data_IF_411554985235
#
_entry.id   IF_411554985235
#
_cell.length_a   1.000
_cell.length_b   1.000
_cell.length_c   1.000
_cell.angle_alpha   90.00
_cell.angle_beta   90.00
_cell.angle_gamma   90.00
#
_symmetry.space_group_name_H-M   'P 1'
#
loop_
_entity.id
_entity.type
_entity.pdbx_description
1 polymer ?
#
# COMPACT_ATOMS: atom_id res chain seq x y z
N UNK A 1 23.65 23.08 -52.10
CA UNK A 1 23.93 21.95 -51.84
C UNK A 1 25.06 22.07 -50.77
N UNK A 2 25.11 23.33 -49.57
CA UNK A 2 25.31 22.95 -48.58
C UNK A 2 24.22 23.39 -47.61
N UNK A 3 23.15 24.17 -47.63
CA UNK A 3 21.96 23.94 -46.58
C UNK A 3 21.22 22.48 -46.74
N UNK A 4 21.81 21.58 -48.05
CA UNK A 4 21.32 20.38 -47.67
C UNK A 4 21.57 19.39 -47.00
N UNK A 5 23.53 19.58 -47.40
CA UNK A 5 24.46 18.69 -45.74
C UNK A 5 23.54 19.15 -44.81
N UNK A 6 23.83 20.37 -44.44
CA UNK A 6 23.07 20.59 -42.78
C UNK A 6 21.65 20.01 -42.25
N UNK A 7 20.93 20.25 -42.83
CA UNK A 7 19.06 19.58 -42.79
C UNK A 7 19.75 17.99 -42.72
N UNK A 8 20.54 17.39 -43.23
CA UNK A 8 20.86 15.41 -43.38
C UNK A 8 21.50 15.06 -41.98
N UNK A 9 22.33 16.08 -41.58
CA UNK A 9 22.81 16.24 -40.13
C UNK A 9 21.56 16.57 -39.15
N UNK A 10 21.01 17.60 -39.45
CA UNK A 10 20.11 17.76 -37.69
C UNK A 10 18.83 16.15 -37.87
N UNK A 11 18.96 15.61 -38.76
CA UNK A 11 17.80 14.45 -38.91
C UNK A 11 18.51 13.33 -38.60
N UNK A 12 19.39 13.39 -38.49
CA UNK A 12 20.16 11.72 -37.84
C UNK A 12 20.34 12.35 -36.52
N UNK A 13 20.11 12.96 -35.79
CA UNK A 13 20.77 13.32 -34.31
C UNK A 13 19.45 13.30 -33.63
N UNK A 14 17.95 12.97 -34.11
CA UNK A 14 16.77 13.26 -33.43
C UNK A 14 16.42 11.60 -33.65
N UNK A 15 17.18 10.52 -33.84
CA UNK A 15 16.95 9.32 -33.46
C UNK A 15 17.61 8.64 -32.27
N UNK A 16 17.89 9.12 -31.33
CA UNK A 16 18.56 8.44 -29.90
C UNK A 16 17.96 9.04 -29.10
N UNK A 17 17.00 9.49 -29.07
CA UNK A 17 16.12 9.87 -27.71
C UNK A 17 15.36 8.76 -27.62
N UNK A 18 15.73 7.44 -26.77
CA UNK A 18 15.16 6.67 -25.99
C UNK A 18 14.18 6.02 -26.09
N UNK A 19 14.15 5.06 -26.66
CA UNK A 19 13.30 3.80 -26.56
C UNK A 19 13.92 3.18 -24.67
N UNK A 20 12.95 4.25 -24.22
CA UNK A 20 12.11 4.04 -22.42
C UNK A 20 12.17 2.86 -22.83
N UNK A 21 12.51 1.82 -22.76
CA UNK A 21 11.94 0.49 -21.92
C UNK A 21 11.11 0.63 -20.60
N UNK A 22 10.44 1.42 -20.63
CA UNK A 22 9.25 1.54 -19.21
C UNK A 22 9.05 0.07 -18.87
N UNK A 23 10.11 -0.57 -17.93
CA UNK A 23 9.75 -1.95 -16.96
C UNK A 23 8.15 -1.23 -16.66
N UNK A 24 7.33 -2.33 -16.87
CA UNK A 24 6.09 -2.78 -16.22
C UNK A 24 6.17 -2.69 -15.18
N UNK A 25 5.79 -2.00 -13.91
CA UNK A 25 5.88 -2.06 -12.71
C UNK A 25 4.39 -2.08 -11.89
N UNK A 26 3.76 -2.96 -11.33
CA UNK A 26 2.65 -2.91 -10.21
C UNK A 26 2.98 -2.07 -9.17
N UNK A 27 2.33 -0.81 -9.23
CA UNK A 27 2.12 -0.46 -7.85
C UNK A 27 1.10 -0.65 -6.75
N UNK A 28 1.71 -1.33 -5.49
CA UNK A 28 0.82 -1.61 -4.25
C UNK A 28 0.96 -0.44 -3.35
N UNK A 29 0.07 -0.51 -3.07
CA UNK A 29 -0.38 0.41 -1.62
C UNK A 29 -1.03 -0.53 -0.53
N UNK A 30 -0.52 -0.82 0.72
CA UNK A 30 -0.30 -1.43 1.68
C UNK A 30 -1.33 -0.70 2.86
N UNK A 31 -2.17 -0.12 3.86
CA UNK A 31 -2.34 0.19 5.14
C UNK A 31 -2.11 -0.61 6.40
N UNK A 32 -1.38 -0.35 6.79
CA UNK A 32 -0.29 -1.42 7.81
C UNK A 32 -0.72 -0.47 9.25
N UNK A 33 -1.38 -1.54 10.46
CA UNK A 33 -1.74 -1.34 11.88
C UNK A 33 -0.42 -1.37 12.96
N UNK A 34 0.18 -0.69 13.28
CA UNK A 34 1.27 -1.05 14.23
C UNK A 34 2.50 0.08 13.93
N UNK A 35 2.56 0.28 13.10
CA UNK A 35 3.81 1.73 12.45
C UNK A 35 3.53 2.63 13.48
N UNK A 36 4.27 2.40 14.82
CA UNK A 36 3.83 3.68 15.88
C UNK A 36 5.59 4.75 15.91
N UNK A 37 6.54 4.30 14.97
CA UNK A 37 7.93 4.41 15.53
C UNK A 37 8.91 4.65 14.12
N UNK A 38 10.16 5.73 13.78
CA UNK A 38 10.36 5.27 12.57
C UNK A 38 10.94 4.35 12.11
N UNK A 39 11.81 3.53 13.61
CA UNK A 39 12.47 1.81 13.35
C UNK A 39 11.33 0.95 12.81
N UNK A 40 10.41 0.97 13.33
CA UNK A 40 8.84 -0.15 13.04
C UNK A 40 8.87 -0.05 11.23
N UNK A 41 8.70 1.35 10.79
CA UNK A 41 8.77 1.39 9.17
C UNK A 41 9.91 0.54 8.66
N UNK A 42 11.21 1.22 9.34
CA UNK A 42 12.62 0.58 8.92
C UNK A 42 12.41 -0.82 8.77
N UNK A 43 11.80 -1.50 9.94
CA UNK A 43 11.88 -3.04 9.67
C UNK A 43 11.04 -3.25 8.95
N UNK A 44 9.40 -2.98 8.68
CA UNK A 44 8.96 -3.38 7.60
C UNK A 44 9.34 -3.28 6.11
N UNK A 45 10.22 -2.32 6.19
CA UNK A 45 10.75 -1.70 4.47
C UNK A 45 12.10 -2.79 4.37
N UNK A 46 12.81 -3.19 5.22
CA UNK A 46 14.09 -4.28 5.41
C UNK A 46 13.36 -5.56 5.21
N UNK A 47 12.21 -6.14 5.59
CA UNK A 47 11.38 -7.15 5.54
C UNK A 47 10.75 -7.37 3.87
N UNK A 48 10.70 -6.00 3.31
CA UNK A 48 10.14 -6.15 1.88
C UNK A 48 10.87 -5.87 0.90
N UNK A 49 12.17 -5.48 1.42
CA UNK A 49 13.24 -5.56 0.41
C UNK A 49 13.99 -6.89 0.04
N UNK A 50 13.55 -7.90 1.01
CA UNK A 50 13.81 -9.57 0.60
C UNK A 50 13.36 -9.48 -1.01
N UNK A 51 11.91 -9.12 -1.23
CA UNK A 51 11.37 -8.85 -2.35
C UNK A 51 11.94 -8.91 -3.40
N UNK A 52 13.21 -9.98 -4.18
CA UNK A 52 13.80 -9.06 -6.00
C UNK A 52 13.35 -8.59 -6.61
N UNK A 53 13.39 -7.07 -6.73
CA UNK A 53 12.73 -6.40 -7.68
C UNK A 53 12.07 -5.01 -7.33
N UNK A 54 11.64 -5.07 -5.75
CA UNK A 54 11.02 -4.01 -4.97
C UNK A 54 11.97 -2.67 -5.39
N UNK A 55 10.31 -1.39 -6.01
CA UNK A 55 11.04 0.23 -6.40
C UNK A 55 10.42 0.61 -5.33
N UNK A 56 11.02 2.09 -5.39
CA UNK A 56 9.82 3.25 -4.71
C UNK A 56 9.53 3.30 -3.46
N UNK A 57 10.10 2.74 -2.81
CA UNK A 57 8.96 2.19 -1.35
C UNK A 57 9.20 3.20 -0.80
N UNK A 58 8.15 3.50 -0.07
CA UNK A 58 7.46 4.75 0.54
C UNK A 58 6.84 4.71 1.75
N UNK A 59 6.83 4.53 3.09
CA UNK A 59 6.12 4.70 3.94
C UNK A 59 5.97 5.87 4.83
N UNK A 60 4.85 6.14 5.30
CA UNK A 60 3.80 6.94 6.04
C UNK A 60 3.55 6.39 7.32
N UNK A 61 4.77 7.21 8.20
CA UNK A 61 3.80 6.38 9.82
C UNK A 61 2.74 7.11 10.30
N UNK A 62 2.51 8.27 9.77
CA UNK A 62 1.52 8.94 10.32
C UNK A 62 0.26 8.24 10.32
N UNK A 63 -0.24 8.11 8.88
CA UNK A 63 -1.54 7.55 8.20
C UNK A 63 -1.25 5.53 8.30
N UNK A 64 0.15 5.13 8.58
CA UNK A 64 0.25 4.06 8.47
C UNK A 64 0.41 3.48 6.32
N UNK A 65 0.36 4.21 5.84
CA UNK A 65 0.20 4.03 4.19
C UNK A 65 1.63 3.19 4.01
N UNK A 66 1.90 2.11 3.24
CA UNK A 66 2.99 2.00 2.44
C UNK A 66 2.96 1.41 1.21
N UNK A 67 3.37 2.17 0.19
CA UNK A 67 3.79 1.82 -1.22
C UNK A 67 4.80 1.60 -1.52
N UNK A 68 4.56 0.49 -2.57
CA UNK A 68 5.86 0.08 -3.34
C UNK A 68 5.85 0.02 -4.73
N UNK A 69 6.38 -0.34 -5.92
CA UNK A 69 6.58 -0.76 -7.22
C UNK A 69 7.21 -1.79 -7.20
N UNK A 70 6.63 -2.88 -7.73
CA UNK A 70 7.07 -4.67 -8.26
C UNK A 70 6.75 -4.69 -9.42
N UNK A 71 7.72 -5.40 -10.02
CA UNK A 71 7.89 -5.36 -11.80
C UNK A 71 7.11 -6.27 -12.03
N UNK A 72 6.27 -5.90 -13.20
CA UNK A 72 4.86 -6.59 -13.52
C UNK A 72 5.28 -8.24 -14.22
N UNK A 73 6.78 -8.32 -14.55
CA UNK A 73 7.08 -9.76 -14.96
C UNK A 73 6.76 -10.83 -13.92
N UNK A 74 6.82 -9.85 -12.09
CA UNK A 74 6.09 -11.28 -11.26
C UNK A 74 5.29 -11.26 -10.72
N UNK A 75 4.41 -11.79 -11.06
CA UNK A 75 2.82 -11.98 -10.49
C UNK A 75 3.69 -12.19 -8.81
N UNK A 76 2.82 -10.65 -8.05
CA UNK A 76 2.64 -11.12 -6.63
C UNK A 76 0.99 -10.62 -6.01
N UNK A 77 0.50 -11.56 -5.59
CA UNK A 77 -0.70 -11.47 -5.52
C UNK A 77 -0.92 -10.63 -3.68
N UNK A 78 -2.22 -9.99 -3.70
CA UNK A 78 -2.29 -9.02 -2.60
C UNK A 78 -2.50 -9.95 -1.17
N UNK A 79 -2.69 -11.59 -1.48
CA UNK A 79 -2.36 -12.40 -0.06
C UNK A 79 -1.19 -12.64 0.43
N UNK A 80 -0.06 -12.69 -0.38
CA UNK A 80 1.18 -12.66 -0.21
C UNK A 80 2.05 -11.73 0.26
N UNK A 81 1.45 -10.62 -0.30
CA UNK A 81 2.02 -9.03 0.09
C UNK A 81 1.23 -9.09 1.88
N UNK A 82 -0.13 -9.25 2.63
CA UNK A 82 -0.94 -9.48 3.43
C UNK A 82 -0.06 -10.40 4.46
N UNK A 83 0.37 -11.75 3.89
CA UNK A 83 0.52 -12.54 4.15
C UNK A 83 2.52 -11.98 5.20
N UNK A 84 2.81 -11.13 4.09
CA UNK A 84 4.46 -10.63 4.23
C UNK A 84 4.27 -9.61 5.12
N UNK A 85 3.37 -8.78 5.42
CA UNK A 85 3.04 -7.81 6.15
C UNK A 85 2.86 -8.67 8.06
N UNK A 86 2.17 -9.34 7.65
CA UNK A 86 1.86 -10.64 9.38
C UNK A 86 3.34 -11.17 9.76
N UNK A 87 4.09 -11.54 9.32
CA UNK A 87 5.43 -11.70 9.06
C UNK A 87 6.70 -11.42 9.82
N UNK A 88 5.94 -9.88 9.38
CA UNK A 88 6.61 -8.85 9.52
C UNK A 88 5.99 -8.09 10.97
N UNK A 89 5.19 -8.80 11.64
CA UNK A 89 4.63 -8.55 12.88
C UNK A 89 3.86 -7.27 12.81
N UNK A 90 2.91 -7.00 11.79
CA UNK A 90 2.00 -5.93 11.55
C UNK A 90 0.98 -6.39 11.05
N UNK A 91 -0.19 -5.33 10.95
CA UNK A 91 -1.48 -5.95 11.01
C UNK A 91 -2.03 -5.41 9.20
N UNK A 92 -2.11 -6.09 8.20
CA UNK A 92 -2.71 -5.16 6.82
C UNK A 92 -4.16 -5.06 7.47
N UNK A 93 -4.15 -3.68 6.95
CA UNK A 93 -6.03 -3.05 7.14
C UNK A 93 -6.09 -3.09 5.69
N UNK A 94 -5.54 -2.41 4.92
CA UNK A 94 -6.09 -2.39 3.24
C UNK A 94 -5.10 -2.43 2.57
N UNK A 95 -5.48 -2.90 1.26
CA UNK A 95 -4.34 -3.57 0.13
C UNK A 95 -4.74 -3.03 -1.24
N UNK A 96 -4.30 -2.21 -2.26
CA UNK A 96 -4.64 -1.75 -3.37
C UNK A 96 -3.62 -2.08 -4.22
N UNK A 97 -3.96 -2.82 -5.11
CA UNK A 97 -3.07 -3.36 -6.15
C UNK A 97 -3.08 -2.22 -7.29
N UNK A 98 -2.43 -1.06 -8.50
CA UNK A 98 -2.59 -0.62 -9.58
C UNK A 98 -1.67 -1.28 -10.47
N UNK A 99 -2.04 -2.94 -11.04
CA UNK A 99 -1.23 -3.18 -11.95
C UNK A 99 -1.62 -2.17 -13.12
N UNK A 100 0.03 -2.94 -14.16
CA UNK A 100 0.81 -1.60 -15.26
C UNK A 100 -0.29 -2.14 -16.17
N UNK A 101 -1.16 -2.84 -16.52
CA UNK A 101 -2.17 -3.19 -17.33
C UNK A 101 -3.68 -2.28 -17.34
N UNK A 102 -3.35 -1.56 -16.12
CA UNK A 102 -4.81 -0.67 -15.77
C UNK A 102 -5.60 -0.90 -15.01
N UNK A 103 -5.73 -2.52 -14.77
CA UNK A 103 -6.38 -3.07 -13.27
C UNK A 103 -6.49 -2.74 -11.74
N UNK A 104 -7.25 -2.22 -11.67
CA UNK A 104 -7.17 -1.84 -10.22
C UNK A 104 -8.03 -2.98 -9.51
N UNK A 105 -7.44 -3.51 -8.31
CA UNK A 105 -7.68 -4.70 -7.38
C UNK A 105 -7.29 -4.41 -6.22
N UNK A 106 -8.87 -3.84 -5.47
CA UNK A 106 -8.85 -3.62 -3.81
C UNK A 106 -8.78 -4.60 -3.18
N UNK A 107 -8.16 -5.35 -1.85
CA UNK A 107 -8.76 -5.63 -0.93
C UNK A 107 -9.17 -4.94 0.48
N UNK A 108 -10.68 -5.26 0.14
CA UNK A 108 -10.81 -4.86 1.73
C UNK A 108 -11.05 -6.22 2.59
N UNK A 109 -9.61 -6.20 3.02
CA UNK A 109 -10.14 -7.78 3.87
C UNK A 109 -9.39 -6.84 5.50
N UNK A 110 -10.26 -6.46 6.06
CA UNK A 110 -9.75 -5.63 7.14
C UNK A 110 -10.85 -4.67 7.49
N UNK A 111 -12.12 -4.43 7.48
CA UNK A 111 -13.45 -3.91 7.99
C UNK A 111 -13.06 -1.93 7.89
N UNK A 112 -13.56 -1.21 7.11
CA UNK A 112 -14.27 -0.17 7.19
C UNK A 112 -13.33 0.51 7.45
N UNK A 113 -12.04 0.94 7.49
CA UNK A 113 -11.29 2.58 7.70
C UNK A 113 -10.73 3.45 6.88
N UNK A 114 -11.41 3.60 5.45
CA UNK A 114 -11.28 4.69 5.06
C UNK A 114 -11.76 6.01 6.30
N UNK A 115 -10.75 6.66 6.33
CA UNK A 115 -11.04 8.27 7.06
C UNK A 115 -11.73 9.11 5.67
N UNK A 116 -13.06 9.13 5.25
CA UNK A 116 -13.98 9.69 4.83
C UNK A 116 -14.86 9.87 6.43
N UNK A 117 -14.78 11.48 6.33
CA UNK A 117 -15.76 11.79 7.68
C UNK A 117 -17.40 11.45 7.18
N UNK A 118 -18.32 10.96 8.61
CA UNK A 118 -19.43 10.56 8.33
C UNK A 118 -20.23 9.20 8.39
N UNK A 119 -19.64 8.24 8.83
CA UNK A 119 -20.20 6.85 8.99
C UNK A 119 -19.61 6.44 10.29
N UNK A 120 -20.79 6.00 11.85
CA UNK A 120 -20.36 5.40 12.50
C UNK A 120 -20.77 4.13 12.69
N UNK A 121 -20.19 3.24 12.39
CA UNK A 121 -20.12 1.75 12.63
C UNK A 121 -20.91 1.58 13.90
N UNK A 122 -21.85 1.49 13.99
CA UNK A 122 -22.50 0.75 15.35
C UNK A 122 -22.53 -0.74 15.37
N UNK A 123 -21.60 -1.32 16.01
CA UNK A 123 -21.19 -2.14 16.46
C UNK A 123 -21.73 -2.71 17.82
N UNK A 124 -23.04 -4.12 17.30
CA UNK A 124 -23.13 -4.37 18.56
C UNK A 124 -22.12 -5.84 19.12
N UNK A 125 -22.29 -5.25 20.44
CA UNK A 125 -21.52 -6.35 21.36
C UNK A 125 -22.30 -7.14 22.79
N UNK A 126 -22.62 -8.33 22.57
CA UNK A 126 -23.58 -8.97 23.62
C UNK A 126 -22.65 -9.17 25.09
N UNK A 127 -23.03 -9.17 26.12
CA UNK A 127 -22.46 -9.47 27.14
C UNK A 127 -23.75 -10.27 27.90
N UNK A 128 -22.73 -11.78 28.46
CA UNK A 128 -23.69 -12.16 29.53
C UNK A 128 -23.42 -12.18 30.71
N UNK A 129 -24.52 -11.83 31.82
CA UNK A 129 -24.50 -11.32 33.14
C UNK A 129 -25.92 -11.06 33.73
N UNK A 130 -25.86 -11.30 34.59
CA UNK A 130 -27.29 -11.15 35.94
C UNK A 130 -27.38 -10.08 36.84
N UNK A 131 -25.80 -9.20 36.67
CA UNK A 131 -25.90 -8.71 37.97
C UNK A 131 -26.29 -6.96 37.33
N UNK A 132 -27.06 -5.87 37.82
CA UNK A 132 -27.34 -4.55 37.47
C UNK A 132 -25.84 -3.66 37.84
N UNK A 133 -25.59 -4.29 38.80
CA UNK A 133 -23.78 -3.40 38.88
C UNK A 133 -22.95 -3.77 37.88
N UNK A 134 -22.92 -4.78 37.60
CA UNK A 134 -21.94 -5.03 36.55
C UNK A 134 -22.39 -4.25 35.36
N UNK A 135 -23.21 -4.11 34.69
CA UNK A 135 -24.20 -3.44 34.06
C UNK A 135 -23.82 -2.30 33.69
N UNK A 136 -23.76 -1.49 35.19
CA UNK A 136 -23.21 0.09 34.73
C UNK A 136 -22.07 0.36 34.87
N UNK A 137 -20.81 -0.69 35.16
CA UNK A 137 -19.69 -0.48 34.79
C UNK A 137 -19.74 -0.77 33.28
N UNK A 138 -19.75 -1.36 32.93
CA UNK A 138 -19.83 -1.51 31.90
C UNK A 138 -19.74 -0.69 30.57
N UNK A 139 -21.18 -0.17 31.28
CA UNK A 139 -21.86 1.21 30.18
C UNK A 139 -21.18 2.45 31.01
N UNK A 140 -20.16 2.55 31.28
CA UNK A 140 -19.43 3.61 32.14
C UNK A 140 -17.88 3.74 31.21
N UNK A 141 -17.67 2.46 31.23
CA UNK A 141 -16.49 2.14 30.70
C UNK A 141 -16.44 2.34 29.22
N UNK A 142 -17.27 2.15 28.22
CA UNK A 142 -17.42 2.49 27.12
C UNK A 142 -17.73 4.26 27.07
N UNK A 143 -18.56 4.45 27.54
CA UNK A 143 -18.79 5.99 27.54
C UNK A 143 -17.42 6.79 27.32
N UNK A 144 -16.46 6.38 27.65
CA UNK A 144 -15.25 7.43 28.55
C UNK A 144 -14.35 7.31 26.98
#
# INVERSE_FOLDING_TARGET
>A
MKNTIIITLIIGMMTVFSANAQKEMDEFNVQVDGLGCPFCAYGLEKKFKEFKGIKDVKIDIETGDFSFAYPADKELSMQAVEEQVMKAGYTPIAAEIQRANGKKEKSASGTDLMMEKDDLIAKEVRVAGNCEMCKARIEKAVKN
#
